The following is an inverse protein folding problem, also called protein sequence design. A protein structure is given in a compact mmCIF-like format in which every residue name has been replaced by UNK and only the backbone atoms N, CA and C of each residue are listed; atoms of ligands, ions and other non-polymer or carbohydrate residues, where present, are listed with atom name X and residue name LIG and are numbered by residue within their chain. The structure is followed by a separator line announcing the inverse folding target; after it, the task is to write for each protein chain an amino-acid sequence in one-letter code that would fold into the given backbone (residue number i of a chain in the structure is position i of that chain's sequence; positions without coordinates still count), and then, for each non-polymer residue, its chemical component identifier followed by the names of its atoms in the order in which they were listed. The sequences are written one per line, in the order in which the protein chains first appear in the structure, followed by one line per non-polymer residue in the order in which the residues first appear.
data_IF_286640790484
#
_entry.id   IF_286640790484
#
_cell.length_a   1.000
_cell.length_b   1.000
_cell.length_c   1.000
_cell.angle_alpha   90.00
_cell.angle_beta   90.00
_cell.angle_gamma   90.00
#
_symmetry.space_group_name_H-M   'P 1'
#
loop_
_entity.id
_entity.type
_entity.pdbx_description
1 polymer ?
#
# COMPACT_ATOMS: atom_id res chain seq x y z
N UNK A 1 -21.99 -18.33 -4.94
CA UNK A 1 -22.95 -16.99 -4.99
C UNK A 1 -22.38 -16.00 -3.33
N UNK A 2 -21.33 -15.05 -3.26
CA UNK A 2 -21.25 -14.24 -2.56
C UNK A 2 -22.48 -13.53 -2.53
N UNK A 3 -22.97 -13.39 -1.32
CA UNK A 3 -23.91 -12.37 -0.74
C UNK A 3 -23.24 -11.08 -0.79
N UNK A 4 -24.13 -10.19 -1.38
CA UNK A 4 -23.70 -8.79 -1.66
C UNK A 4 -24.21 -7.98 0.10
N UNK A 5 -22.86 -7.81 0.42
CA UNK A 5 -22.81 -7.27 1.77
C UNK A 5 -23.93 -6.02 1.82
N UNK A 6 -24.98 -5.60 2.35
CA UNK A 6 -25.50 -4.46 2.36
C UNK A 6 -24.19 -3.68 2.64
N UNK A 7 -24.21 -2.17 2.24
CA UNK A 7 -23.39 -1.08 2.99
C UNK A 7 -23.71 -0.87 4.10
N UNK A 8 -22.93 -0.48 5.12
CA UNK A 8 -23.48 0.02 6.28
C UNK A 8 -24.02 1.80 5.79
N UNK A 9 -24.50 2.19 6.86
CA UNK A 9 -24.92 3.64 6.76
C UNK A 9 -23.94 4.55 6.71
N UNK A 10 -22.62 4.02 7.53
CA UNK A 10 -21.32 4.94 7.67
C UNK A 10 -20.59 4.89 6.39
N UNK A 11 -20.38 3.80 5.88
CA UNK A 11 -19.83 3.57 4.44
C UNK A 11 -21.10 4.26 3.17
N UNK A 12 -22.51 4.43 2.99
CA UNK A 12 -23.37 4.85 2.14
C UNK A 12 -23.15 6.45 2.68
N UNK A 13 -22.75 7.32 3.76
CA UNK A 13 -22.70 8.59 3.72
C UNK A 13 -21.20 9.01 3.80
N UNK A 14 -20.51 8.24 4.15
CA UNK A 14 -18.79 8.72 3.47
C UNK A 14 -18.94 8.46 2.12
N UNK A 15 -19.46 7.84 0.95
CA UNK A 15 -19.30 7.70 -0.15
C UNK A 15 -19.85 9.25 -0.58
N UNK A 16 -21.14 9.07 -0.16
CA UNK A 16 -22.08 10.22 -0.36
C UNK A 16 -21.16 11.36 -0.08
N UNK A 17 -20.22 11.80 0.83
CA UNK A 17 -19.41 12.92 1.37
C UNK A 17 -18.59 13.12 0.46
N UNK A 18 -17.83 12.11 -0.06
CA UNK A 18 -16.77 11.80 -0.77
C UNK A 18 -16.64 12.37 -2.24
N UNK A 19 -17.40 13.17 -2.80
CA UNK A 19 -18.06 13.93 -4.31
C UNK A 19 -16.73 15.31 -3.42
N UNK A 20 -16.64 15.61 -2.24
CA UNK A 20 -16.26 17.37 -1.95
C UNK A 20 -17.62 17.93 -1.78
N UNK A 21 -18.53 17.30 -1.66
CA UNK A 21 -19.85 18.52 -2.09
C UNK A 21 -20.58 18.47 -0.67
N UNK A 22 -21.23 19.21 -0.55
CA UNK A 22 -21.46 20.04 0.99
C UNK A 22 -23.14 19.23 0.70
N UNK A 23 -23.60 18.29 1.93
CA UNK A 23 -25.16 17.79 1.99
C UNK A 23 -25.23 17.56 3.24
N UNK A 24 -26.35 18.61 3.34
CA UNK A 24 -27.49 18.60 4.91
C UNK A 24 -27.44 16.96 5.24
N UNK A 25 -27.78 17.10 6.90
CA UNK A 25 -27.97 16.04 7.07
C UNK A 25 -29.28 15.57 6.86
N UNK A 26 -30.26 16.18 6.67
CA UNK A 26 -31.71 16.37 6.52
C UNK A 26 -31.38 15.60 5.27
N UNK A 27 -31.08 16.20 3.76
CA UNK A 27 -30.57 15.94 2.43
C UNK A 27 -30.03 14.21 2.82
N UNK A 28 -29.02 13.86 3.44
CA UNK A 28 -28.44 12.86 3.71
C UNK A 28 -29.51 11.64 4.18
N UNK A 29 -30.41 12.05 5.38
CA UNK A 29 -31.37 11.24 5.26
C UNK A 29 -32.26 10.95 4.42
N UNK A 30 -32.70 11.84 3.63
CA UNK A 30 -33.84 12.24 2.59
C UNK A 30 -33.24 10.43 1.74
N UNK A 31 -32.12 10.95 1.09
CA UNK A 31 -31.61 10.20 -0.54
C UNK A 31 -31.37 8.96 0.48
N UNK A 32 -31.01 8.44 1.91
CA UNK A 32 -30.62 7.23 2.06
C UNK A 32 -31.96 6.51 2.65
N UNK A 33 -32.85 6.91 2.64
CA UNK A 33 -33.89 6.61 3.34
C UNK A 33 -34.06 6.46 4.87
N UNK A 34 -33.41 7.10 5.51
CA UNK A 34 -32.95 7.08 7.44
C UNK A 34 -33.52 8.06 8.15
N UNK A 35 -33.24 8.16 9.49
CA UNK A 35 -33.69 9.15 10.44
C UNK A 35 -32.22 10.31 10.31
N UNK A 36 -32.54 11.60 9.92
CA UNK A 36 -31.03 12.70 10.41
C UNK A 36 -30.40 11.91 11.72
N UNK A 37 -31.17 11.72 13.26
CA UNK A 37 -30.05 10.95 13.61
C UNK A 37 -29.67 9.97 13.68
N UNK A 38 -30.37 9.33 13.00
CA UNK A 38 -28.76 8.28 12.30
C UNK A 38 -28.05 8.50 11.26
N UNK A 39 -28.04 9.33 10.33
CA UNK A 39 -27.28 10.45 9.57
C UNK A 39 -25.98 10.79 10.41
N UNK A 40 -26.33 11.38 11.15
CA UNK A 40 -25.14 11.97 12.23
C UNK A 40 -24.20 11.06 13.28
N UNK A 41 -25.10 9.72 13.65
CA UNK A 41 -24.37 8.75 14.05
C UNK A 41 -23.26 8.35 12.80
N UNK A 42 -23.80 7.82 12.14
CA UNK A 42 -23.04 7.48 11.27
C UNK A 42 -21.94 8.80 10.50
N UNK A 43 -21.62 9.91 10.69
CA UNK A 43 -20.91 11.07 10.55
C UNK A 43 -19.89 10.91 11.69
N UNK A 44 -20.81 10.61 12.95
CA UNK A 44 -19.90 10.45 13.81
C UNK A 44 -18.80 9.13 13.80
N UNK A 45 -19.21 7.92 13.40
CA UNK A 45 -18.50 6.98 13.37
C UNK A 45 -17.43 6.98 12.38
N UNK A 46 -17.64 7.69 11.37
CA UNK A 46 -16.45 8.32 10.20
C UNK A 46 -15.41 9.00 10.94
N UNK A 47 -15.99 9.93 11.98
CA UNK A 47 -14.83 10.62 12.66
C UNK A 47 -13.74 10.23 13.65
N UNK A 48 -14.75 8.72 13.89
CA UNK A 48 -14.09 8.12 15.00
C UNK A 48 -12.80 7.29 14.54
N UNK A 49 -13.14 7.27 12.96
CA UNK A 49 -12.01 6.27 12.27
C UNK A 49 -11.30 7.06 11.57
N UNK A 50 -10.94 8.56 12.09
CA UNK A 50 -9.86 9.46 12.00
C UNK A 50 -10.25 10.43 10.52
N UNK A 51 -11.68 10.34 10.02
CA UNK A 51 -11.77 11.19 8.82
C UNK A 51 -12.58 12.34 9.51
N UNK A 52 -12.01 13.31 9.33
CA UNK A 52 -12.79 14.87 10.03
C UNK A 52 -14.04 15.42 8.50
N UNK A 53 -14.72 15.24 9.39
CA UNK A 53 -16.39 15.81 8.90
C UNK A 53 -16.57 17.21 8.86
N UNK A 54 -16.31 17.89 7.97
CA UNK A 54 -16.17 19.27 7.94
C UNK A 54 -17.64 19.97 8.06
N UNK A 55 -18.08 20.81 8.88
CA UNK A 55 -19.51 21.61 9.03
C UNK A 55 -19.63 22.68 8.51
N UNK A 56 -20.52 23.19 8.02
CA UNK A 56 -20.09 24.91 7.66
C UNK A 56 -21.74 25.24 7.78
N UNK A 57 -22.40 26.20 8.63
CA UNK A 57 -23.40 26.58 8.85
C UNK A 57 -24.56 27.07 7.61
N UNK A 58 -25.54 26.73 6.96
CA UNK A 58 -26.67 26.88 6.19
C UNK A 58 -25.98 26.07 4.73
N UNK A 59 -24.64 25.01 4.53
CA UNK A 59 -24.17 24.89 3.51
C UNK A 59 -23.94 22.67 3.71
N UNK A 60 -24.09 22.43 5.34
CA UNK A 60 -24.03 21.10 5.64
C UNK A 60 -22.17 20.77 5.81
N UNK A 61 -22.56 19.51 5.49
CA UNK A 61 -21.44 18.69 6.08
C UNK A 61 -20.75 17.96 4.59
N UNK A 62 -19.30 17.95 4.87
CA UNK A 62 -18.66 17.61 3.41
C UNK A 62 -17.43 16.95 4.07
N UNK A 63 -16.67 15.43 3.73
CA UNK A 63 -15.36 15.75 3.93
C UNK A 63 -14.38 16.15 3.92
N UNK A 64 -13.12 16.71 4.56
CA UNK A 64 -11.87 17.43 4.31
C UNK A 64 -11.83 17.22 3.01
N UNK A 65 -10.86 18.22 2.02
CA UNK A 65 -10.99 17.91 0.81
C UNK A 65 -9.48 16.94 0.76
N UNK A 66 -9.81 16.19 -0.78
CA UNK A 66 -8.59 15.37 -0.77
C UNK A 66 -9.05 14.08 -0.62
N UNK A 67 -10.34 13.61 0.31
CA UNK A 67 -10.66 12.54 0.66
C UNK A 67 -11.50 11.75 -0.48
N UNK A 68 -10.93 10.81 -1.35
CA UNK A 68 -12.02 10.36 -2.44
C UNK A 68 -12.28 9.04 -2.09
N UNK A 69 -13.19 8.77 -1.67
CA UNK A 69 -13.98 7.12 -2.01
C UNK A 69 -13.31 6.46 -2.92
N UNK A 70 -12.53 5.04 -2.74
CA UNK A 70 -12.42 4.04 -3.76
C UNK A 70 -13.59 3.41 -4.42
N UNK A 71 -13.72 3.16 -5.74
CA UNK A 71 -13.92 2.78 -6.47
C UNK A 71 -14.04 1.84 -7.81
N UNK A 72 -14.34 0.89 -7.76
CA UNK A 72 -13.87 -0.08 -8.91
C UNK A 72 -13.90 0.10 -10.49
N UNK A 73 -14.82 0.86 -10.91
CA UNK A 73 -14.91 1.32 -11.55
C UNK A 73 -14.15 2.45 -12.43
N UNK A 74 -13.62 3.23 -11.58
CA UNK A 74 -13.25 4.44 -11.75
C UNK A 74 -11.26 3.70 -12.00
N UNK A 75 -11.31 2.84 -10.79
CA UNK A 75 -10.01 2.30 -11.31
C UNK A 75 -9.71 1.36 -12.65
N UNK A 76 -10.84 0.70 -12.82
CA UNK A 76 -10.60 -0.34 -14.10
C UNK A 76 -10.27 0.77 -15.10
N UNK A 77 -11.24 1.90 -15.17
CA UNK A 77 -11.34 2.53 -16.42
C UNK A 77 -10.05 3.67 -16.53
N UNK A 78 -9.51 3.67 -15.40
CA UNK A 78 -7.85 4.12 -15.78
C UNK A 78 -6.62 3.27 -16.01
N UNK A 79 -7.09 1.67 -16.03
CA UNK A 79 -6.32 0.60 -16.56
C UNK A 79 -6.00 1.03 -18.24
N UNK A 80 -4.62 0.69 -18.24
CA UNK A 80 -4.15 0.47 -19.89
C UNK A 80 -4.85 -0.74 -20.42
N UNK A 81 -5.59 -1.23 -21.97
CA UNK A 81 -6.11 -2.31 -22.07
C UNK A 81 -5.52 -3.62 -21.69
N UNK A 82 -4.21 -3.49 -22.14
CA UNK A 82 -3.14 -4.49 -21.66
C UNK A 82 -2.63 -4.84 -20.21
N UNK A 83 -2.86 -3.96 -19.31
CA UNK A 83 -3.13 -4.49 -18.19
C UNK A 83 -4.15 -4.82 -17.13
N UNK A 84 -5.25 -4.30 -17.90
CA UNK A 84 -6.59 -4.54 -17.69
C UNK A 84 -6.92 -5.99 -17.74
N UNK A 85 -6.53 -6.51 -18.91
CA UNK A 85 -6.64 -7.74 -19.33
C UNK A 85 -6.01 -9.58 -18.44
N UNK A 86 -5.21 -8.28 -17.47
CA UNK A 86 -4.34 -9.17 -16.66
C UNK A 86 -5.39 -9.56 -15.55
N UNK A 87 -6.36 -8.34 -14.98
CA UNK A 87 -6.78 -8.46 -14.08
C UNK A 87 -8.01 -9.10 -13.70
N UNK A 88 -8.35 -10.39 -13.11
CA UNK A 88 -9.32 -11.19 -13.16
C UNK A 88 -10.68 -10.84 -12.44
N UNK A 89 -10.31 -10.22 -11.08
CA UNK A 89 -11.10 -9.76 -10.17
C UNK A 89 -10.13 -8.29 -9.61
N UNK A 90 -11.14 -7.45 -9.53
CA UNK A 90 -11.09 -6.22 -8.33
C UNK A 90 -11.83 -5.89 -7.40
N UNK A 91 -12.14 -5.77 -6.19
CA UNK A 91 -12.94 -5.26 -5.47
C UNK A 91 -12.50 -3.92 -4.58
N UNK A 92 -13.28 -3.61 -3.77
CA UNK A 92 -13.05 -2.71 -2.63
C UNK A 92 -13.83 -3.00 -1.56
N UNK A 93 -13.33 -3.69 -0.08
CA UNK A 93 -13.96 -3.74 0.61
C UNK A 93 -13.87 -2.25 1.55
N UNK A 94 -15.19 -1.98 2.45
CA UNK A 94 -15.21 -0.81 3.34
C UNK A 94 -14.16 -0.79 4.47
N UNK A 95 -14.45 -2.70 5.17
CA UNK A 95 -13.29 -2.71 6.29
C UNK A 95 -13.18 -4.20 6.17
N UNK A 96 -11.66 -4.10 6.51
CA UNK A 96 -11.45 -5.90 6.93
C UNK A 96 -10.26 -5.90 7.53
N UNK A 97 -9.61 -6.63 8.52
CA UNK A 97 -8.71 -6.96 9.18
C UNK A 97 -7.37 -6.60 8.20
N UNK A 98 -7.24 -6.96 7.28
CA UNK A 98 -6.06 -7.02 6.51
C UNK A 98 -6.68 -7.67 4.95
N UNK A 99 -6.20 -6.97 3.66
CA UNK A 99 -5.94 -7.34 2.53
C UNK A 99 -5.82 -8.61 1.83
N UNK A 100 -4.31 -8.87 2.69
CA UNK A 100 -3.19 -9.44 2.30
C UNK A 100 -3.98 -10.78 3.16
N UNK A 101 -4.33 -11.21 3.75
CA UNK A 101 -4.75 -12.33 5.34
C UNK A 101 -5.63 -12.96 4.13
N UNK A 102 -7.28 -11.89 3.80
CA UNK A 102 -8.10 -12.16 2.89
C UNK A 102 -8.33 -12.90 1.41
N UNK A 103 -6.97 -12.31 0.97
CA UNK A 103 -6.52 -12.89 -0.60
C UNK A 103 -5.77 -14.03 -0.12
N UNK A 104 -4.97 -14.79 0.95
CA UNK A 104 -4.31 -15.93 1.63
C UNK A 104 -5.62 -16.88 1.28
N UNK A 105 -6.45 -16.48 1.97
CA UNK A 105 -7.75 -17.00 2.55
C UNK A 105 -8.69 -17.56 1.43
N UNK A 106 -8.39 -16.89 0.07
CA UNK A 106 -9.06 -16.92 -0.82
C UNK A 106 -8.51 -17.56 -1.79
N UNK A 107 -9.44 -18.13 -2.95
CA UNK A 107 -9.18 -19.39 -3.85
C UNK A 107 -7.90 -18.74 -4.68
N UNK A 108 -7.50 -19.51 -5.27
CA UNK A 108 -6.44 -18.85 -6.66
C UNK A 108 -6.64 -18.25 -7.79
N UNK A 109 -5.92 -17.25 -8.04
CA UNK A 109 -6.30 -16.37 -9.71
C UNK A 109 -5.76 -17.34 -10.46
N UNK A 110 -6.86 -17.40 -11.79
CA UNK A 110 -5.88 -17.91 -12.43
C UNK A 110 -4.73 -17.40 -13.62
N UNK A 111 -3.80 -18.54 -13.66
CA UNK A 111 -2.69 -18.12 -14.04
C UNK A 111 -2.62 -16.77 -15.19
N UNK A 112 -2.07 -16.09 -14.72
CA UNK A 112 -1.51 -14.54 -16.21
C UNK A 112 -2.73 -13.79 -15.40
N UNK A 113 -3.44 -13.95 -14.19
CA UNK A 113 -4.08 -12.82 -14.31
C UNK A 113 -3.63 -12.61 -12.35
N UNK A 114 -4.65 -11.09 -12.03
CA UNK A 114 -4.22 -10.84 -10.26
C UNK A 114 -5.81 -10.99 -10.08
N UNK A 115 -5.83 -11.02 -8.78
CA UNK A 115 -7.14 -10.66 -8.05
C UNK A 115 -6.54 -9.96 -7.23
N UNK A 116 -7.52 -8.39 -7.23
CA UNK A 116 -6.93 -7.17 -6.46
C UNK A 116 -8.09 -6.73 -5.52
N UNK A 117 -7.39 -6.65 -4.28
CA UNK A 117 -8.59 -6.27 -3.11
C UNK A 117 -7.82 -5.32 -2.59
N UNK A 118 -8.80 -4.16 -2.39
CA UNK A 118 -9.01 -3.21 -1.56
C UNK A 118 -9.44 -3.11 -0.38
N UNK A 119 -8.99 -2.05 0.65
CA UNK A 119 -9.84 -1.98 1.49
C UNK A 119 -9.96 0.21 1.92
N UNK A 120 -11.03 0.46 2.24
CA UNK A 120 -10.77 1.99 2.75
C UNK A 120 -10.73 1.69 4.13
N UNK A 121 -10.71 0.74 4.64
CA UNK A 121 -9.84 0.77 6.67
C UNK A 121 -9.91 -0.78 6.51
N UNK A 122 -8.24 -0.83 7.18
CA UNK A 122 -7.82 -2.36 8.00
C UNK A 122 -7.98 -2.09 9.45
N UNK A 123 -8.37 -2.95 9.94
CA UNK A 123 -8.49 -2.92 11.56
C UNK A 123 -7.28 -3.86 12.20
N UNK A 124 -6.62 -4.53 11.49
CA UNK A 124 -5.72 -5.14 11.92
C UNK A 124 -4.28 -5.30 11.06
N UNK A 125 -4.47 -3.85 10.25
CA UNK A 125 -3.31 -3.99 8.94
C UNK A 125 -1.96 -4.59 9.36
N UNK A 126 -1.18 -5.17 8.47
CA UNK A 126 -0.21 -5.81 8.54
C UNK A 126 1.06 -5.68 8.23
N UNK A 127 2.74 -5.52 8.80
CA UNK A 127 3.62 -4.81 8.23
C UNK A 127 4.49 -6.45 8.41
N UNK A 128 5.99 -6.29 8.33
CA UNK A 128 6.93 -7.20 8.06
C UNK A 128 6.87 -7.48 9.78
N UNK A 129 7.45 -8.66 10.04
CA UNK A 129 7.77 -9.32 11.71
C UNK A 129 6.34 -8.63 12.48
N UNK A 130 5.71 -8.95 12.05
CA UNK A 130 4.68 -8.79 13.10
C UNK A 130 3.61 -6.95 13.34
N UNK A 131 4.54 -6.12 13.03
CA UNK A 131 4.75 -4.89 13.28
C UNK A 131 2.86 -4.50 12.61
N UNK A 132 2.21 -3.40 13.39
CA UNK A 132 1.59 -3.07 12.56
C UNK A 132 1.54 -2.15 11.45
N UNK A 133 0.70 -2.57 10.55
CA UNK A 133 0.39 -1.22 9.68
C UNK A 133 -0.64 -0.25 9.66
N UNK A 134 -0.47 1.43 10.13
CA UNK A 134 -1.83 2.04 10.32
C UNK A 134 -2.00 2.93 9.33
N UNK A 135 -3.30 2.82 8.94
CA UNK A 135 -3.80 3.43 7.78
C UNK A 135 -5.35 4.50 8.43
N UNK A 136 -5.48 5.37 8.28
CA UNK A 136 -6.92 6.32 8.14
C UNK A 136 -7.64 6.03 7.35
N UNK A 137 -8.97 5.54 7.67
CA UNK A 137 -10.25 5.91 6.45
C UNK A 137 -9.39 7.17 5.63
N UNK A 138 -9.77 6.38 4.32
CA UNK A 138 -9.81 7.48 2.89
C UNK A 138 -8.37 8.16 3.27
N UNK A 139 -7.51 8.30 4.01
CA UNK A 139 -6.12 8.68 3.76
C UNK A 139 -4.59 8.05 3.30
N UNK A 140 -5.29 6.83 2.96
CA UNK A 140 -3.60 5.89 2.68
C UNK A 140 -4.96 4.45 1.16
N UNK A 141 -3.94 4.06 0.43
CA UNK A 141 -4.11 3.06 0.03
C UNK A 141 -3.87 1.74 0.82
N UNK A 142 -4.71 0.99 1.46
CA UNK A 142 -4.63 -0.27 1.32
C UNK A 142 -4.80 -1.38 0.62
N UNK A 143 -3.87 -1.99 -0.51
CA UNK A 143 -4.04 -2.56 -2.08
C UNK A 143 -3.25 -4.12 -1.77
N UNK A 144 -3.59 -5.21 -2.13
CA UNK A 144 -3.34 -5.86 -2.28
C UNK A 144 -3.46 -7.02 -3.41
N UNK A 145 -2.58 -7.23 -3.79
CA UNK A 145 -2.75 -8.02 -5.06
C UNK A 145 -2.52 -9.69 -5.21
N UNK A 146 -3.29 -10.72 -5.74
CA UNK A 146 -3.26 -11.86 -5.20
C UNK A 146 -2.20 -12.27 -7.05
N UNK A 147 -1.44 -13.38 -6.80
CA UNK A 147 -0.74 -13.53 -8.64
C UNK A 147 -0.10 -15.21 -8.01
N UNK A 148 -1.00 -15.78 -9.46
CA UNK A 148 -0.40 -17.45 -9.33
C UNK A 148 0.66 -17.89 -10.18
N UNK A 149 2.05 -17.73 -9.61
CA UNK A 149 3.29 -18.47 -10.56
C UNK A 149 2.84 -19.74 -10.77
N UNK A 150 2.85 -20.30 -11.65
CA UNK A 150 3.15 -21.50 -12.23
C UNK A 150 4.47 -22.54 -11.20
N UNK A 151 5.32 -21.73 -11.11
CA UNK A 151 6.82 -22.38 -10.38
C UNK A 151 7.26 -21.17 -9.46
N UNK A 152 7.66 -21.88 -8.37
CA UNK A 152 8.12 -20.40 -7.48
C UNK A 152 9.67 -19.86 -8.18
N UNK A 153 8.93 -18.29 -8.43
CA UNK A 153 10.49 -17.74 -8.72
C UNK A 153 11.63 -17.81 -7.67
N UNK A 154 13.13 -18.17 -8.55
CA UNK A 154 13.99 -18.01 -7.47
C UNK A 154 14.49 -17.37 -6.77
N UNK A 155 14.08 -15.79 -7.20
CA UNK A 155 14.81 -14.84 -6.98
C UNK A 155 13.22 -13.79 -5.91
N UNK A 156 12.20 -14.60 -5.77
CA UNK A 156 11.18 -14.46 -5.18
C UNK A 156 11.31 -13.27 -3.71
N UNK A 157 12.40 -14.08 -2.98
CA UNK A 157 12.94 -12.79 -2.07
C UNK A 157 13.80 -11.01 -2.64
N UNK A 158 13.56 -10.55 -3.87
CA UNK A 158 13.73 -9.73 -4.51
C UNK A 158 12.45 -9.16 -5.05
N UNK A 159 11.33 -9.76 -4.89
CA UNK A 159 9.89 -9.53 -5.62
C UNK A 159 9.35 -8.10 -4.83
N UNK A 160 9.62 -7.63 -3.62
CA UNK A 160 9.76 -6.64 -2.60
C UNK A 160 10.21 -5.50 -3.20
N UNK A 161 11.64 -5.72 -4.09
CA UNK A 161 12.20 -4.74 -5.04
C UNK A 161 11.64 -4.53 -6.06
N UNK A 162 11.04 -5.54 -6.93
CA UNK A 162 10.22 -5.13 -8.02
C UNK A 162 8.90 -4.01 -7.96
N UNK A 163 8.55 -4.29 -6.77
CA UNK A 163 7.33 -3.82 -6.77
C UNK A 163 7.58 -2.18 -6.31
N UNK A 164 8.56 -2.18 -5.45
CA UNK A 164 9.37 -0.98 -5.12
C UNK A 164 9.60 0.10 -6.20
N UNK A 165 10.59 -0.28 -7.39
CA UNK A 165 10.50 -0.08 -8.84
C UNK A 165 9.34 -0.16 -9.94
N UNK A 166 7.87 -1.06 -9.78
CA UNK A 166 7.08 -0.22 -10.24
C UNK A 166 6.17 0.79 -9.28
N UNK A 167 6.13 0.83 -7.96
CA UNK A 167 5.77 2.18 -7.44
C UNK A 167 6.56 3.31 -7.74
N UNK A 168 7.99 3.36 -7.66
CA UNK A 168 8.56 4.59 -8.31
C UNK A 168 8.08 5.22 -9.89
N UNK A 169 7.59 3.88 -10.40
CA UNK A 169 7.23 4.63 -12.00
C UNK A 169 5.65 4.55 -11.80
N UNK A 170 4.70 4.11 -11.17
CA UNK A 170 3.36 4.63 -10.70
C UNK A 170 3.80 6.02 -10.16
N UNK A 171 4.17 6.63 -9.23
CA UNK A 171 4.74 7.91 -8.97
C UNK A 171 5.33 9.07 -9.42
N UNK A 172 6.53 8.28 -9.73
CA UNK A 172 7.25 9.67 -10.68
C UNK A 172 6.84 10.06 -11.73
N UNK A 173 5.60 9.76 -12.82
CA UNK A 173 4.47 10.02 -13.48
C UNK A 173 4.08 11.68 -13.28
N UNK A 174 4.52 11.47 -11.73
CA UNK A 174 3.21 12.97 -11.56
C UNK A 174 4.28 13.95 -10.35
N UNK A 175 5.27 13.80 -10.81
CA UNK A 175 6.40 14.90 -9.91
C UNK A 175 6.58 14.99 -8.51
N UNK A 176 6.50 13.69 -8.40
CA UNK A 176 6.67 13.25 -6.34
C UNK A 176 8.21 13.19 -6.01
N UNK A 177 8.77 14.59 -5.90
CA UNK A 177 9.80 14.66 -5.50
C UNK A 177 10.40 13.91 -4.19
N UNK A 178 11.88 13.48 -4.42
CA UNK A 178 12.37 13.10 -3.30
C UNK A 178 12.34 11.71 -3.01
N UNK A 179 11.52 10.87 -4.02
CA UNK A 179 11.18 9.20 -3.55
C UNK A 179 12.20 8.41 -3.68
N UNK A 180 12.13 7.69 -2.81
CA UNK A 180 13.44 6.25 -2.50
C UNK A 180 13.15 5.48 -2.32
N UNK A 181 14.00 4.20 -2.51
CA UNK A 181 13.67 2.59 -1.81
C UNK A 181 14.22 2.79 -0.59
N UNK A 182 13.79 2.16 0.12
CA UNK A 182 14.81 1.58 1.21
C UNK A 182 14.50 0.08 1.72
N UNK A 183 15.51 -0.48 1.43
CA UNK A 183 15.72 -1.77 1.63
C UNK A 183 15.36 -2.41 2.69
N UNK A 184 14.28 -3.32 2.43
CA UNK A 184 14.14 -4.37 1.80
C UNK A 184 12.71 -4.20 1.22
N UNK A 185 11.78 -3.09 1.66
CA UNK A 185 10.55 -3.01 1.28
C UNK A 185 9.60 -1.58 1.71
N UNK A 186 10.28 -0.24 2.05
CA UNK A 186 10.16 0.79 2.23
C UNK A 186 9.92 1.88 1.16
N UNK A 187 9.04 2.76 0.79
CA UNK A 187 9.13 3.85 0.01
C UNK A 187 9.41 4.83 0.86
N UNK A 188 10.24 5.80 0.70
CA UNK A 188 10.37 6.67 1.71
C UNK A 188 10.77 7.83 0.82
N UNK A 189 10.78 9.17 1.37
CA UNK A 189 10.83 10.59 0.81
C UNK A 189 11.75 11.25 2.13
N UNK A 190 12.33 11.71 2.01
CA UNK A 190 13.22 12.71 2.98
C UNK A 190 13.27 11.83 3.81
N UNK A 191 13.87 10.73 4.30
CA UNK A 191 14.22 10.13 4.91
C UNK A 191 12.87 9.41 5.98
N UNK A 192 11.91 9.68 5.66
CA UNK A 192 10.30 9.17 6.30
C UNK A 192 9.73 8.77 5.32
N UNK A 193 8.92 7.55 5.85
CA UNK A 193 7.84 6.60 5.44
C UNK A 193 7.05 7.03 4.50
N UNK A 194 6.51 6.70 3.32
CA UNK A 194 5.73 7.03 2.54
C UNK A 194 5.12 6.11 2.44
N UNK A 195 5.97 4.51 2.27
CA UNK A 195 4.95 3.44 2.12
C UNK A 195 4.93 1.93 2.57
N UNK A 196 4.92 0.98 2.27
CA UNK A 196 5.57 -0.46 2.82
C UNK A 196 4.89 -1.38 1.88
N UNK A 197 5.73 -2.62 1.31
CA UNK A 197 5.40 -3.95 0.55
C UNK A 197 5.60 -4.79 1.51
N UNK A 198 4.53 -5.97 1.70
CA UNK A 198 4.22 -6.93 2.11
C UNK A 198 4.41 -8.52 1.38
N UNK A 199 5.19 -9.06 0.88
CA UNK A 199 5.13 -10.18 0.24
C UNK A 199 4.45 -11.39 1.36
N UNK A 200 3.51 -11.77 1.37
CA UNK A 200 3.23 -13.07 1.56
C UNK A 200 2.64 -14.16 0.26
N UNK A 201 3.10 -15.47 1.04
CA UNK A 201 2.80 -16.72 0.29
C UNK A 201 2.22 -17.70 0.68
N UNK A 202 1.60 -18.28 0.07
CA UNK A 202 0.70 -20.02 0.17
C UNK A 202 1.53 -20.75 -1.05
N UNK A 203 2.55 -21.59 -0.83
CA UNK A 203 2.55 -22.99 -1.46
C UNK A 203 2.86 -24.26 -1.26
N UNK A 204 2.58 -25.26 -1.98
CA UNK A 204 2.41 -26.44 -1.33
C UNK A 204 3.96 -27.07 -1.98
N UNK A 205 3.95 -28.44 -1.51
CA UNK A 205 5.25 -28.62 -1.43
C UNK A 205 6.13 -28.67 -3.07
N UNK A 206 4.88 -29.07 -3.90
CA UNK A 206 5.25 -29.08 -5.49
C UNK A 206 4.04 -28.40 -6.12
N UNK A 207 4.21 -27.62 -7.02
CA UNK A 207 3.16 -27.11 -8.17
C UNK A 207 2.84 -25.73 -8.00
N UNK A 208 2.17 -25.05 -8.24
CA UNK A 208 1.81 -23.49 -8.01
C UNK A 208 1.89 -22.84 -6.88
N UNK A 209 2.49 -21.69 -6.71
CA UNK A 209 2.73 -20.88 -5.80
C UNK A 209 1.59 -19.43 -5.99
N UNK A 210 1.05 -19.24 -5.16
CA UNK A 210 0.22 -17.95 -5.06
C UNK A 210 0.90 -16.90 -4.39
N UNK A 211 1.06 -15.91 -4.77
CA UNK A 211 1.85 -15.03 -4.15
C UNK A 211 1.39 -13.71 -3.58
N UNK A 212 0.85 -13.28 -2.50
CA UNK A 212 0.18 -11.85 -2.05
C UNK A 212 1.15 -11.07 -2.07
N UNK A 213 0.67 -9.54 -3.08
CA UNK A 213 1.50 -8.71 -3.05
C UNK A 213 1.00 -7.18 -1.84
N UNK A 214 0.89 -7.26 -0.69
CA UNK A 214 0.48 -6.01 0.22
C UNK A 214 1.57 -4.78 -0.16
N UNK A 215 0.88 -3.63 -0.36
CA UNK A 215 1.21 -1.95 -0.72
C UNK A 215 -0.02 -1.21 0.23
N UNK A 216 0.77 -0.90 1.44
CA UNK A 216 0.43 0.08 1.81
C UNK A 216 0.98 1.77 1.73
N UNK A 217 0.39 3.05 1.04
CA UNK A 217 0.73 4.07 1.07
C UNK A 217 -0.02 5.36 1.62
N UNK A 218 0.51 5.62 2.23
CA UNK A 218 0.15 6.98 3.00
C UNK A 218 -0.13 8.49 1.96
N UNK A 219 -1.43 8.73 1.63
CA UNK A 219 -2.03 9.14 1.03
C UNK A 219 -2.12 11.00 1.65
N UNK A 220 -3.19 10.93 2.82
CA UNK A 220 -3.48 12.02 3.58
C UNK A 220 -3.25 11.62 4.97
N UNK A 221 -2.22 11.84 5.70
CA UNK A 221 -2.25 11.69 6.85
C UNK A 221 -2.88 12.93 7.60
N UNK A 222 -3.39 12.27 8.66
CA UNK A 222 -4.26 13.27 9.79
C UNK A 222 -3.52 13.71 10.73
N UNK A 223 -3.27 14.64 11.50
CA UNK A 223 -2.46 14.58 12.93
C UNK A 223 -2.10 13.93 14.02
N UNK A 224 -3.44 13.28 14.03
CA UNK A 224 -3.47 12.36 15.17
C UNK A 224 -2.64 10.83 14.82
N UNK A 225 -3.07 10.66 13.53
CA UNK A 225 -1.87 8.98 13.04
C UNK A 225 -0.31 9.98 12.96
N UNK A 226 -0.01 10.60 12.79
CA UNK A 226 1.46 11.34 12.49
C UNK A 226 1.96 11.34 13.97
N UNK A 227 1.17 11.53 14.62
CA UNK A 227 1.64 11.26 16.29
C UNK A 227 1.63 10.08 16.41
N UNK A 228 0.63 9.39 16.83
CA UNK A 228 0.56 7.65 16.82
C UNK A 228 1.99 6.96 16.18
N UNK A 229 2.24 7.36 14.76
CA UNK A 229 3.34 6.64 13.82
C UNK A 229 4.73 7.33 14.51
N UNK A 230 4.58 8.50 15.04
CA UNK A 230 6.00 9.32 15.82
C UNK A 230 6.10 8.52 17.39
N UNK A 231 5.22 8.23 17.78
CA UNK A 231 5.11 7.57 19.32
C UNK A 231 5.91 6.17 18.91
N UNK A 232 5.60 5.46 17.70
CA UNK A 232 5.90 4.16 17.50
C UNK A 232 7.50 3.96 17.18
N UNK A 233 7.95 5.19 17.14
CA UNK A 233 9.46 5.66 16.82
C UNK A 233 9.88 5.92 15.55
N UNK A 234 8.81 5.84 14.84
CA UNK A 234 8.81 5.95 13.29
C UNK A 234 8.27 7.65 12.74
N UNK A 235 9.01 8.05 11.44
CA UNK A 235 8.67 8.93 10.77
C UNK A 235 8.07 8.85 9.69
N UNK A 236 6.68 9.27 9.49
CA UNK A 236 6.30 8.90 8.02
C UNK A 236 5.78 10.46 7.68
N UNK A 237 5.55 9.95 6.08
CA UNK A 237 5.26 11.46 4.85
C UNK A 237 4.15 10.70 4.48
N UNK A 238 3.38 11.60 3.53
CA UNK A 238 2.35 11.30 2.72
C UNK A 238 2.28 11.78 0.96
N UNK A 239 1.66 11.38 0.38
CA UNK A 239 1.82 11.70 -1.12
C UNK A 239 1.00 13.47 -1.17
N UNK A 240 0.45 14.16 0.03
CA UNK A 240 -0.11 15.55 -0.29
C UNK A 240 0.90 16.18 0.19
N UNK A 241 2.00 15.87 1.03
CA UNK A 241 2.92 16.71 1.79
C UNK A 241 3.98 16.90 0.77
N UNK A 242 4.23 16.06 -0.19
CA UNK A 242 5.24 15.23 -1.33
C UNK A 242 4.67 16.40 -2.82
N UNK A 243 3.10 17.28 -2.25
CA UNK A 243 2.52 17.49 -3.32
C UNK A 243 2.33 17.08 -4.63
N UNK A 244 2.26 15.35 -4.26
CA UNK A 244 1.37 14.62 -5.00
C UNK A 244 0.29 14.68 -5.11
N UNK A 245 -0.45 13.35 -5.88
CA UNK A 245 -1.80 13.54 -6.13
C UNK A 245 -2.73 12.75 -4.98
N UNK A 246 -3.90 13.10 -4.72
CA UNK A 246 -4.68 12.57 -3.39
C UNK A 246 -5.90 11.57 -4.02
N UNK A 247 -5.65 11.47 -5.95
CA UNK A 247 -6.81 10.93 -6.58
C UNK A 247 -6.16 9.16 -6.19
N UNK A 248 -6.88 8.54 -5.05
CA UNK A 248 -6.28 7.01 -4.47
C UNK A 248 -7.05 6.26 -5.79
N UNK A 249 -7.72 6.48 -7.03
CA UNK A 249 -8.30 5.76 -7.70
C UNK A 249 -7.03 5.67 -8.89
N UNK A 250 -6.63 6.71 -9.16
CA UNK A 250 -5.91 7.25 -10.35
C UNK A 250 -4.27 6.21 -9.68
N UNK A 251 -4.19 6.27 -8.19
CA UNK A 251 -2.82 5.49 -7.73
C UNK A 251 -3.27 4.60 -7.94
N UNK A 252 -4.14 3.66 -7.27
CA UNK A 252 -4.28 2.14 -7.39
C UNK A 252 -4.20 1.93 -8.89
N UNK A 253 -5.14 2.33 -9.68
CA UNK A 253 -4.50 2.33 -11.23
C UNK A 253 -3.24 2.15 -11.81
N UNK A 254 -2.66 2.75 -11.87
CA UNK A 254 -1.18 2.72 -11.93
C UNK A 254 -0.54 2.03 -11.29
N UNK A 255 -0.25 1.78 -9.52
CA UNK A 255 0.11 0.67 -8.77
C UNK A 255 -0.23 -0.83 -9.92
N UNK A 256 -1.62 -0.77 -9.91
CA UNK A 256 -1.79 -2.33 -10.18
C UNK A 256 -1.47 -2.44 -11.90
N UNK A 257 -1.39 -1.41 -12.83
CA UNK A 257 -0.88 -1.79 -13.95
C UNK A 257 0.49 -2.05 -14.60
N UNK A 258 1.41 -0.95 -13.41
CA UNK A 258 2.75 -1.42 -13.43
C UNK A 258 3.20 -2.94 -12.78
N UNK A 259 2.25 -2.83 -11.81
CA UNK A 259 2.68 -4.62 -11.02
C UNK A 259 1.96 -5.93 -11.80
N UNK A 260 1.11 -5.63 -12.70
CA UNK A 260 0.41 -6.74 -13.10
C UNK A 260 1.08 -7.27 -14.70
N UNK A 261 2.28 -6.01 -14.91
CA UNK A 261 2.97 -5.93 -16.64
C UNK A 261 4.19 -6.49 -15.57
N UNK A 262 4.74 -6.35 -15.07
CA UNK A 262 6.00 -6.55 -14.12
C UNK A 262 6.49 -8.30 -13.44
N UNK A 263 4.80 -8.65 -12.96
CA UNK A 263 4.96 -10.05 -12.30
C UNK A 263 5.51 -11.06 -13.32
N UNK A 264 4.83 -11.26 -14.91
CA UNK A 264 5.07 -12.23 -15.86
C UNK A 264 6.51 -12.21 -16.08
N UNK A 265 6.98 -10.71 -16.71
CA UNK A 265 8.95 -10.47 -16.69
C UNK A 265 9.68 -10.97 -15.39
N UNK A 266 9.15 -10.57 -14.46
CA UNK A 266 9.92 -11.09 -13.07
C UNK A 266 9.94 -12.40 -13.09
N UNK A 267 8.96 -13.06 -13.75
CA UNK A 267 9.11 -14.63 -13.78
C UNK A 267 9.86 -15.72 -14.29
N UNK A 268 10.20 -15.00 -15.68
CA UNK A 268 11.65 -15.36 -16.35
C UNK A 268 12.21 -14.73 -16.32
N UNK A 269 12.41 -13.30 -16.05
CA UNK A 269 13.93 -12.78 -16.19
C UNK A 269 14.54 -12.62 -14.54
N UNK A 270 13.89 -12.60 -13.51
CA UNK A 270 14.14 -12.25 -12.02
C UNK A 270 13.74 -11.27 -12.04
N UNK A 271 15.37 -10.31 -10.77
CA UNK A 271 15.22 -9.28 -10.26
C UNK A 271 16.03 -8.04 -11.92
N UNK A 272 16.57 -8.87 -12.16
CA UNK A 272 18.14 -7.97 -13.59
C UNK A 272 17.61 -6.78 -14.14
N UNK A 273 15.81 -7.29 -14.75
CA UNK A 273 15.58 -6.41 -15.20
C UNK A 273 14.76 -4.77 -15.17
N UNK A 274 15.03 -4.71 -12.89
CA UNK A 274 15.04 -3.94 -12.28
C UNK A 274 15.88 -3.02 -11.74
N UNK A 275 17.10 -4.18 -11.53
CA UNK A 275 18.17 -3.51 -10.39
C UNK A 275 18.57 -2.60 -10.66
N UNK A 276 18.76 -1.86 -11.84
CA UNK A 276 19.19 -0.15 -12.50
C UNK A 276 18.32 0.88 -11.73
N UNK A 277 16.86 0.23 -12.15
CA UNK A 277 16.31 1.25 -11.30
C UNK A 277 16.00 1.56 -10.03
N UNK A 278 16.28 0.72 -9.49
CA UNK A 278 16.34 0.24 -8.40
C UNK A 278 17.28 0.80 -7.32
N UNK A 279 18.68 0.57 -8.08
CA UNK A 279 19.86 0.96 -7.87
C UNK A 279 20.09 2.59 -7.70
N UNK A 280 19.16 3.10 -8.40
CA UNK A 280 19.48 4.48 -8.75
C UNK A 280 18.46 5.63 -7.83
N UNK A 281 17.64 4.70 -7.06
CA UNK A 281 16.76 5.17 -6.01
C UNK A 281 16.77 4.50 -4.70
N UNK A 282 18.42 3.63 -4.90
CA UNK A 282 18.42 3.42 -3.11
C UNK A 282 18.97 4.57 -2.25
N UNK A 283 17.99 4.68 -1.29
CA UNK A 283 17.63 5.40 -0.04
C UNK A 283 19.05 4.68 1.12
N UNK A 284 19.53 3.87 1.18
CA UNK A 284 20.98 3.54 2.13
C UNK A 284 22.12 3.72 1.79
N UNK A 285 22.53 3.75 0.11
CA UNK A 285 23.78 3.44 -0.31
C UNK A 285 24.56 4.54 0.14
N UNK A 286 26.11 4.35 0.65
CA UNK A 286 26.92 5.06 1.10
C UNK A 286 26.48 5.40 2.45
N UNK A 287 25.36 5.21 2.99
CA UNK A 287 24.75 5.26 4.90
C UNK A 287 25.19 4.72 5.34
N UNK A 288 26.13 5.28 6.96
CA UNK A 288 26.12 3.77 7.80
C UNK A 288 24.58 3.51 8.48
N UNK A 289 24.63 2.20 8.42
CA UNK A 289 23.60 1.69 8.56
C UNK A 289 24.02 0.43 9.70
N UNK A 290 22.66 -0.19 10.84
CA UNK A 290 22.84 -1.06 11.41
C UNK A 290 21.64 -2.21 11.13
N UNK A 291 22.10 -3.08 10.96
CA UNK A 291 21.42 -4.39 9.63
C UNK A 291 21.04 -5.79 11.32
N UNK A 292 20.01 -5.14 11.55
CA UNK A 292 19.30 -6.45 13.19
C UNK A 292 18.73 -7.96 12.03
N UNK A 293 19.83 -8.82 12.63
CA UNK A 293 20.23 -10.09 12.44
C UNK A 293 20.15 -11.05 13.50
N UNK A 294 19.22 -11.28 14.46
CA UNK A 294 19.19 -12.26 15.52
C UNK A 294 19.26 -11.08 16.74
N UNK A 295 20.57 -11.11 17.79
CA UNK A 295 20.25 -10.53 19.02
C UNK A 295 21.11 -9.13 19.00
N UNK A 296 22.52 -9.30 17.92
CA UNK A 296 23.05 -8.25 18.22
C UNK A 296 23.34 -7.36 16.69
N UNK A 297 23.15 -5.92 16.64
CA UNK A 297 23.05 -5.74 15.60
C UNK A 297 24.87 -5.56 14.79
N UNK A 298 24.55 -5.48 13.20
CA UNK A 298 24.92 -5.40 12.76
C UNK A 298 25.65 -4.20 12.11
N UNK A 299 26.58 -3.30 12.21
CA UNK A 299 26.59 -2.15 11.98
C UNK A 299 27.90 -1.86 10.64
N UNK A 300 27.31 -1.07 10.19
CA UNK A 300 28.70 -0.53 8.64
C UNK A 300 27.94 0.48 7.24
N UNK A 301 28.64 0.23 6.46
CA UNK A 301 28.20 1.14 5.12
C UNK A 301 27.33 0.52 4.27
N UNK A 302 26.31 0.96 4.06
CA UNK A 302 25.87 0.05 2.81
C UNK A 302 26.61 0.68 1.43
N UNK A 303 26.63 -0.75 0.76
CA UNK A 303 27.14 -0.80 -0.59
C UNK A 303 26.04 -1.24 -1.94
N UNK A 304 24.97 -0.83 -1.41
CA UNK A 304 24.07 -1.28 -2.53
C UNK A 304 23.22 -2.74 -2.44
N UNK A 305 23.26 -3.43 -3.26
CA UNK A 305 22.35 -4.50 -3.40
C UNK A 305 23.18 -5.17 -4.54
N UNK A 306 23.58 -6.87 -4.42
CA UNK A 306 24.30 -7.59 -5.80
C UNK A 306 22.97 -8.26 -6.46
N UNK A 307 23.50 -8.82 -7.44
CA UNK A 307 22.50 -9.19 -8.38
C UNK A 307 21.22 -9.83 -8.42
N UNK A 308 21.32 -10.50 -6.87
CA UNK A 308 19.42 -10.93 -6.76
C UNK A 308 18.80 -10.25 -5.65
N UNK A 309 19.22 -9.07 -5.24
CA UNK A 309 18.50 -8.11 -4.47
C UNK A 309 18.97 -8.04 -2.87
N UNK A 310 20.05 -8.70 -2.51
CA UNK A 310 20.54 -9.30 -1.25
C UNK A 310 21.14 -7.65 -0.93
N UNK A 311 21.40 -7.41 0.19
CA UNK A 311 21.74 -6.20 0.70
C UNK A 311 23.22 -6.27 1.12
N UNK A 312 24.22 -5.67 0.23
CA UNK A 312 25.68 -5.87 0.56
C UNK A 312 26.06 -4.69 1.72
N UNK A 313 26.53 -4.99 2.44
CA UNK A 313 26.80 -4.15 3.78
C UNK A 313 28.84 -4.13 4.29
N UNK A 314 29.18 -3.23 3.70
CA UNK A 314 30.71 -3.07 4.41
C UNK A 314 30.68 -2.77 5.79
N UNK A 315 31.75 -3.84 6.59
CA UNK A 315 31.64 -4.31 7.95
C UNK A 315 32.94 -4.18 8.43
N UNK A 316 33.70 -3.96 9.68
CA UNK A 316 35.11 -3.88 9.75
C UNK A 316 35.29 -5.38 9.64
N UNK A 317 34.95 -6.53 9.60
CA UNK A 317 34.52 -7.63 8.79
C UNK A 317 35.15 -7.98 7.53
N UNK A 318 34.97 -6.90 6.56
CA UNK A 318 34.77 -7.06 5.08
C UNK A 318 33.06 -6.89 4.97
N UNK A 319 32.47 -7.31 3.48
CA UNK A 319 31.77 -7.17 2.93
C UNK A 319 31.03 -8.13 3.51
N UNK A 320 29.42 -7.90 4.09
CA UNK A 320 28.65 -8.76 4.08
C UNK A 320 27.42 -9.02 3.42
N UNK A 321 26.76 -9.79 2.97
CA UNK A 321 25.38 -9.79 2.27
C UNK A 321 24.51 -10.32 3.29
N UNK A 322 22.99 -9.83 2.91
CA UNK A 322 22.12 -9.61 3.92
C UNK A 322 20.81 -10.21 2.98
N UNK A 323 19.95 -10.84 3.21
CA UNK A 323 18.77 -11.63 2.21
C UNK A 323 18.07 -10.92 2.69
N UNK A 324 16.51 -10.40 2.24
CA UNK A 324 15.30 -10.02 2.81
C UNK A 324 14.69 -11.24 3.53
N UNK A 325 14.40 -11.10 4.52
CA UNK A 325 13.51 -11.79 5.34
C UNK A 325 13.65 -11.73 6.54
N UNK A 326 14.55 -12.03 7.69
CA UNK A 326 14.60 -11.53 8.93
C UNK A 326 15.14 -10.45 9.69
N UNK A 327 15.46 -9.69 8.79
CA UNK A 327 16.51 -8.41 9.03
C UNK A 327 15.62 -7.04 8.34
N UNK A 328 16.16 -5.83 10.22
CA UNK A 328 15.17 -5.13 10.09
C UNK A 328 16.34 -3.88 9.44
N UNK A 329 16.59 -2.99 9.28
CA UNK A 329 18.11 -2.32 9.01
C UNK A 329 17.05 -0.36 9.44
N UNK A 330 18.12 0.14 9.98
CA UNK A 330 17.93 1.34 10.56
C UNK A 330 19.39 2.11 10.03
N UNK A 331 18.72 3.25 9.40
CA UNK A 331 19.99 4.54 9.39
C UNK A 331 20.60 5.32 10.66
N UNK A 332 21.74 5.02 10.97
CA UNK A 332 22.26 5.95 12.10
C UNK A 332 22.64 7.07 12.02
N UNK A 333 22.24 7.73 12.72
CA UNK A 333 22.06 9.22 12.76
C UNK A 333 23.63 9.79 12.56
#
# INVERSE_FOLDING_TARGET
MKTVRKASLAEQVFRRLSDGQFASAQTLADELGVTRSAVQKAMHAIEEAGVPVEFVPHRGHRLRDGIVALDVAQILAQLPAHALARVARCEVEWALPSTNAALLAAGEPPLRQASVLLAEHQTAGRGRRGRAWVAPLGGAVCLSIAWTFPELPRDLAALSLVVGVCALRAFGARDVRGLALKWPNDLVADGRKLGGILIEMRAESSGPAVVVIGIGVNVALGADVRARVAAAGNEAIDLLELGGDADRNAIVARLVGEIVMALPKFAVEGFAPFSAEWRQADALRGRAISVQLGAEPQVGIARGIDAGGSLLVETPAGLQRFVAGEVSVRVQA
#
